data_IF_960351486481
#
_entry.id   IF_960351486481
#
_cell.length_a   1.000
_cell.length_b   1.000
_cell.length_c   1.000
_cell.angle_alpha   90.00
_cell.angle_beta   90.00
_cell.angle_gamma   90.00
#
_symmetry.space_group_name_H-M   'P 1'
#
loop_
_entity.id
_entity.type
_entity.pdbx_description
1 polymer ?
#
# COMPACT_ATOMS: atom_id res chain seq x y z
N UNK A 1 59.34 -10.55 -41.42
CA UNK A 1 59.24 -9.75 -42.66
C UNK A 1 58.10 -8.85 -42.60
N UNK A 2 58.63 -7.49 -41.71
CA UNK A 2 58.59 -6.34 -43.11
C UNK A 2 57.11 -6.07 -42.96
N UNK A 3 56.20 -4.92 -43.32
CA UNK A 3 56.59 -3.35 -42.58
C UNK A 3 55.35 -3.01 -42.32
N UNK A 4 54.73 -2.21 -41.76
CA UNK A 4 55.15 -0.36 -41.13
C UNK A 4 54.43 0.27 -41.99
N UNK A 5 53.48 1.12 -41.96
CA UNK A 5 53.56 1.95 -42.19
C UNK A 5 52.05 2.99 -41.06
N UNK A 6 51.91 3.48 -40.18
CA UNK A 6 51.91 4.97 -39.85
C UNK A 6 51.10 5.61 -41.11
N UNK A 7 50.46 6.39 -40.23
CA UNK A 7 50.45 8.21 -40.61
C UNK A 7 49.02 8.18 -40.90
N UNK A 8 47.82 9.15 -40.62
CA UNK A 8 47.56 10.18 -40.74
C UNK A 8 46.14 10.82 -39.27
N UNK A 9 47.53 11.13 -38.32
CA UNK A 9 46.89 12.15 -37.59
C UNK A 9 46.30 13.30 -38.43
N UNK A 10 44.67 13.96 -38.43
CA UNK A 10 44.54 14.92 -38.42
C UNK A 10 43.14 15.81 -37.72
N UNK A 11 44.06 16.42 -36.89
CA UNK A 11 43.30 17.54 -36.05
C UNK A 11 42.22 17.78 -37.08
N UNK A 12 40.46 18.21 -36.52
CA UNK A 12 39.86 19.14 -36.25
C UNK A 12 39.83 19.95 -35.30
N UNK A 13 40.31 21.05 -34.50
CA UNK A 13 40.35 21.75 -33.54
C UNK A 13 39.42 22.89 -33.82
N UNK A 14 38.44 23.14 -33.23
CA UNK A 14 37.55 24.62 -33.22
C UNK A 14 37.21 25.38 -34.01
N UNK A 15 35.24 25.20 -33.31
CA UNK A 15 34.43 26.51 -33.85
C UNK A 15 33.54 26.83 -32.37
N UNK A 16 34.62 27.61 -31.26
CA UNK A 16 33.26 28.43 -30.54
C UNK A 16 32.92 29.14 -31.50
N UNK A 17 32.12 29.36 -31.63
CA UNK A 17 30.93 30.84 -32.21
C UNK A 17 30.08 31.54 -30.76
N UNK A 18 30.65 32.18 -30.01
CA UNK A 18 29.74 33.22 -29.15
C UNK A 18 28.92 33.97 -30.13
N UNK A 19 27.54 33.59 -29.67
CA UNK A 19 26.25 34.54 -29.61
C UNK A 19 26.16 35.07 -28.94
N UNK A 20 26.92 36.87 -28.24
CA UNK A 20 26.09 37.21 -27.35
C UNK A 20 24.86 38.06 -27.61
N UNK A 21 23.64 38.24 -26.93
CA UNK A 21 22.88 39.25 -26.35
C UNK A 21 22.04 39.62 -27.99
N UNK A 22 20.69 39.42 -28.00
CA UNK A 22 19.73 40.22 -28.34
C UNK A 22 18.59 40.55 -26.80
N UNK A 23 18.44 40.93 -26.27
CA UNK A 23 17.45 41.47 -25.03
C UNK A 23 16.37 42.18 -26.12
N UNK A 24 15.18 41.56 -26.07
CA UNK A 24 14.02 41.76 -27.01
C UNK A 24 12.59 40.62 -26.54
N UNK A 25 11.95 41.52 -25.31
CA UNK A 25 10.57 41.98 -25.47
C UNK A 25 9.78 40.62 -25.26
N UNK A 26 9.09 40.76 -23.82
CA UNK A 26 7.98 39.89 -23.72
C UNK A 26 6.78 39.40 -24.81
N UNK A 27 6.45 38.66 -24.79
CA UNK A 27 5.17 37.63 -25.31
C UNK A 27 5.39 36.49 -24.34
N UNK A 28 4.23 36.17 -23.43
CA UNK A 28 4.31 34.92 -22.22
C UNK A 28 3.57 33.69 -23.72
N UNK A 29 4.61 33.17 -24.02
CA UNK A 29 4.78 31.84 -24.45
C UNK A 29 4.65 30.72 -22.94
N UNK A 30 3.49 30.27 -22.68
CA UNK A 30 3.90 29.21 -21.71
C UNK A 30 4.93 28.09 -21.59
N UNK A 31 5.63 27.73 -20.48
CA UNK A 31 6.81 27.15 -20.56
C UNK A 31 5.77 25.93 -20.83
N UNK A 32 6.11 25.27 -22.14
CA UNK A 32 5.84 23.85 -22.32
C UNK A 32 6.78 23.13 -21.27
N UNK A 33 6.94 23.04 -20.05
CA UNK A 33 7.68 22.49 -18.77
C UNK A 33 7.00 20.99 -18.47
N UNK A 34 8.12 20.15 -19.36
CA UNK A 34 8.11 18.25 -19.07
C UNK A 34 7.77 18.94 -17.39
N UNK A 35 6.36 17.60 -17.29
CA UNK A 35 5.67 17.46 -15.91
C UNK A 35 6.87 17.26 -15.40
N UNK A 36 6.95 16.91 -14.03
CA UNK A 36 7.53 16.01 -13.34
C UNK A 36 7.29 14.67 -12.86
N UNK A 37 8.02 13.78 -12.90
CA UNK A 37 7.84 12.93 -12.50
C UNK A 37 7.95 12.37 -11.24
N UNK A 38 6.80 11.28 -10.53
CA UNK A 38 6.61 11.22 -9.10
C UNK A 38 6.50 9.41 -8.93
N UNK A 39 7.60 9.22 -8.79
CA UNK A 39 7.87 7.79 -8.48
C UNK A 39 7.13 6.71 -6.76
N UNK A 40 6.05 6.67 -7.50
CA UNK A 40 5.28 5.47 -6.75
C UNK A 40 5.59 4.36 -6.56
N UNK A 41 6.35 4.03 -5.13
CA UNK A 41 6.69 2.41 -5.08
C UNK A 41 5.28 1.06 -4.65
N UNK A 42 5.47 0.41 -4.46
CA UNK A 42 4.66 -0.55 -4.07
C UNK A 42 5.01 -2.46 -4.37
N UNK A 43 4.06 -3.12 -3.86
CA UNK A 43 4.58 -4.77 -4.08
C UNK A 43 4.30 -4.99 -5.29
N UNK A 44 4.79 -5.77 -5.77
CA UNK A 44 4.00 -7.03 -7.33
C UNK A 44 2.89 -6.92 -7.16
N UNK A 45 2.17 -6.76 -8.30
CA UNK A 45 0.44 -7.49 -8.45
C UNK A 45 0.11 -6.80 -7.12
N UNK A 46 0.38 -5.89 -6.25
CA UNK A 46 -0.29 -5.50 -5.45
C UNK A 46 -1.78 -4.56 -5.56
N UNK A 47 -2.96 -4.91 -4.84
CA UNK A 47 -3.92 -4.28 -5.07
C UNK A 47 -3.78 -2.57 -4.56
N UNK A 48 -3.04 -1.92 -3.54
CA UNK A 48 -2.61 -1.11 -3.09
C UNK A 48 -2.45 -0.15 -4.08
N UNK A 49 -1.63 -0.42 -5.60
CA UNK A 49 -1.66 0.41 -6.82
C UNK A 49 -2.96 0.26 -7.41
N UNK A 50 -3.69 0.17 -7.30
CA UNK A 50 -4.91 0.15 -8.15
C UNK A 50 -5.50 2.02 -8.82
N UNK A 51 -5.28 2.30 -7.74
CA UNK A 51 -6.16 4.10 -8.15
C UNK A 51 -4.68 4.40 -8.60
N UNK A 52 -3.25 4.17 -8.29
CA UNK A 52 -2.42 4.89 -9.21
C UNK A 52 -2.57 4.48 -10.88
N UNK A 53 -3.25 3.24 -11.32
CA UNK A 53 -3.28 2.91 -12.03
C UNK A 53 -4.49 3.75 -12.78
N UNK A 54 -5.19 3.61 -12.65
CA UNK A 54 -6.66 4.48 -12.52
C UNK A 54 -6.18 5.99 -13.02
N UNK A 55 -5.23 6.04 -12.25
CA UNK A 55 -4.41 7.57 -12.19
C UNK A 55 -3.94 7.74 -14.08
N UNK A 56 -3.30 6.84 -13.91
CA UNK A 56 -2.61 6.84 -15.36
C UNK A 56 -3.28 6.82 -16.40
N UNK A 57 -4.25 5.83 -16.23
CA UNK A 57 -5.12 5.70 -17.91
C UNK A 57 -5.88 6.88 -17.97
N UNK A 58 -6.50 7.49 -16.49
CA UNK A 58 -7.66 8.18 -16.73
C UNK A 58 -6.56 9.75 -17.07
N UNK A 59 -5.46 9.69 -16.93
CA UNK A 59 -4.80 10.84 -17.36
C UNK A 59 -4.86 11.92 -15.93
N UNK A 60 -5.43 11.56 -14.56
CA UNK A 60 -5.58 12.04 -13.64
C UNK A 60 -4.35 12.82 -12.98
N UNK A 61 -3.45 12.00 -13.02
CA UNK A 61 -1.52 12.49 -12.73
C UNK A 61 -1.60 13.82 -13.52
N UNK A 62 -1.56 14.03 -15.24
CA UNK A 62 -0.79 15.04 -15.48
C UNK A 62 -2.40 15.40 -15.26
N UNK A 63 -3.51 16.11 -15.70
CA UNK A 63 -4.66 17.27 -15.01
C UNK A 63 -4.00 17.55 -13.68
N UNK A 64 -3.12 16.65 -13.02
CA UNK A 64 -3.02 17.08 -11.36
C UNK A 64 -1.59 17.71 -11.37
N UNK A 65 -0.78 17.51 -12.97
CA UNK A 65 0.64 18.31 -12.77
C UNK A 65 1.42 17.51 -12.49
N UNK A 66 1.83 16.09 -12.60
CA UNK A 66 2.44 15.15 -12.36
C UNK A 66 3.05 13.73 -13.72
N UNK A 67 3.63 13.67 -13.62
CA UNK A 67 3.33 12.05 -14.48
C UNK A 67 4.13 11.08 -13.27
N UNK A 68 3.03 9.92 -12.72
CA UNK A 68 3.10 8.24 -12.10
C UNK A 68 3.64 7.40 -12.58
N UNK A 69 4.93 7.15 -12.13
CA UNK A 69 5.54 6.13 -12.51
C UNK A 69 5.36 5.30 -10.88
N UNK A 70 5.01 3.43 -11.24
CA UNK A 70 5.20 2.81 -10.51
C UNK A 70 6.31 2.03 -10.66
N UNK A 71 7.14 1.66 -9.05
CA UNK A 71 8.28 1.15 -9.27
C UNK A 71 7.61 -0.12 -8.32
N UNK A 72 7.83 -1.30 -8.55
CA UNK A 72 7.54 -2.11 -8.04
C UNK A 72 8.90 -3.19 -7.01
N UNK A 73 9.01 -2.96 -5.94
CA UNK A 73 9.65 -3.67 -5.09
C UNK A 73 9.89 -4.60 -4.23
N UNK A 74 10.46 -5.77 -3.50
CA UNK A 74 10.19 -6.74 -2.90
C UNK A 74 9.73 -6.01 -1.26
N UNK A 75 9.15 -6.95 -0.71
CA UNK A 75 8.45 -6.49 0.81
C UNK A 75 9.75 -5.79 1.67
N UNK A 76 11.31 -6.74 1.73
CA UNK A 76 11.87 -6.69 2.23
C UNK A 76 13.03 -5.55 2.09
N UNK A 77 12.57 -4.97 1.41
CA UNK A 77 13.62 -3.48 0.83
C UNK A 77 12.48 -2.41 0.43
N UNK A 78 11.28 -2.58 1.05
CA UNK A 78 10.23 -1.43 0.62
C UNK A 78 10.81 -0.07 1.13
N UNK A 79 10.66 -0.04 2.97
CA UNK A 79 10.70 0.92 3.75
C UNK A 79 12.29 1.51 3.60
N UNK A 80 13.27 0.63 3.07
CA UNK A 80 14.37 1.13 2.86
C UNK A 80 14.87 1.73 1.96
N UNK A 81 14.45 1.44 0.35
CA UNK A 81 13.99 2.04 -0.73
C UNK A 81 13.71 3.57 -0.55
N UNK A 82 11.80 3.75 -0.10
CA UNK A 82 11.26 4.63 0.10
C UNK A 82 12.34 6.13 0.93
N UNK A 83 12.88 4.86 2.10
CA UNK A 83 13.89 6.02 2.94
C UNK A 83 15.33 6.72 2.06
N UNK A 84 15.62 5.90 1.39
CA UNK A 84 16.87 6.50 0.52
C UNK A 84 16.65 7.21 -0.80
N UNK A 85 15.33 7.78 -1.06
CA UNK A 85 14.85 8.46 -2.07
C UNK A 85 14.96 7.56 -3.02
N UNK A 86 14.56 5.99 -3.42
CA UNK A 86 14.50 5.52 -4.39
C UNK A 86 13.46 5.76 -5.35
N UNK A 87 12.23 5.86 -4.35
CA UNK A 87 10.76 6.72 -4.83
C UNK A 87 10.20 7.79 -4.08
N UNK A 88 9.35 8.28 -4.64
CA UNK A 88 9.01 9.50 -3.42
C UNK A 88 7.63 9.48 -2.65
N UNK A 89 7.30 8.84 -3.05
CA UNK A 89 5.55 8.02 -2.59
C UNK A 89 5.96 6.39 -2.21
N UNK A 90 5.34 5.72 -1.11
CA UNK A 90 5.52 4.72 -0.71
C UNK A 90 4.15 4.26 -0.70
N UNK A 91 3.02 3.42 -1.00
CA UNK A 91 1.60 2.99 -1.19
C UNK A 91 1.18 1.91 -0.41
N UNK A 92 2.82 1.18 0.37
CA UNK A 92 2.14 -0.08 0.78
C UNK A 92 2.78 0.10 2.96
N UNK A 93 3.09 1.63 3.09
CA UNK A 93 3.14 1.98 4.06
C UNK A 93 1.68 2.04 5.04
N UNK A 94 1.78 1.52 6.46
CA UNK A 94 0.54 1.51 7.54
C UNK A 94 0.70 2.39 8.28
N UNK A 95 -0.11 2.55 8.89
CA UNK A 95 0.25 3.33 10.78
C UNK A 95 1.21 2.68 11.60
N UNK A 96 1.49 1.53 11.96
CA UNK A 96 2.05 1.08 12.92
C UNK A 96 3.65 1.03 12.27
N UNK A 97 4.27 0.50 11.23
CA UNK A 97 5.21 0.82 10.27
C UNK A 97 5.32 2.02 10.14
N UNK A 98 4.70 3.30 9.92
CA UNK A 98 5.12 4.28 9.98
C UNK A 98 5.61 4.77 11.46
N UNK A 99 5.00 4.66 12.26
CA UNK A 99 5.46 5.06 14.31
C UNK A 99 7.00 4.39 13.91
N UNK A 100 7.14 3.54 13.29
CA UNK A 100 8.13 2.75 13.65
C UNK A 100 9.26 3.05 12.77
N UNK A 101 8.83 3.56 11.96
CA UNK A 101 10.40 4.70 10.82
C UNK A 101 10.49 5.63 11.72
N UNK A 102 9.27 6.29 12.35
CA UNK A 102 10.12 7.97 13.04
C UNK A 102 10.40 7.28 14.59
N UNK A 103 9.87 6.43 15.00
CA UNK A 103 11.18 5.96 16.29
C UNK A 103 12.82 5.90 15.69
N UNK A 104 12.73 5.49 14.57
CA UNK A 104 14.05 5.62 14.65
C UNK A 104 14.63 6.58 13.76
N UNK A 105 13.98 7.77 13.78
CA UNK A 105 14.52 9.05 13.44
C UNK A 105 14.29 9.57 12.05
N UNK A 106 13.89 8.50 11.52
CA UNK A 106 12.97 9.62 10.00
C UNK A 106 12.01 10.10 10.06
N UNK A 107 12.14 11.28 9.07
CA UNK A 107 11.25 12.35 8.98
C UNK A 107 10.48 11.99 7.67
N UNK A 108 9.18 11.06 8.06
CA UNK A 108 8.19 10.65 7.05
C UNK A 108 6.75 10.33 7.31
N UNK A 109 5.36 10.68 6.42
CA UNK A 109 4.21 10.95 7.45
C UNK A 109 2.96 10.79 6.57
N UNK A 110 2.11 9.86 6.84
CA UNK A 110 1.20 9.13 5.89
C UNK A 110 0.08 10.80 5.69
N UNK A 111 -0.37 10.54 4.31
CA UNK A 111 -1.02 11.90 4.13
C UNK A 111 -2.31 11.62 3.03
N UNK A 112 -2.78 10.24 2.63
CA UNK A 112 -3.43 9.74 1.89
C UNK A 112 -4.03 8.30 2.34
N UNK A 113 -5.69 7.91 2.48
CA UNK A 113 -5.55 7.42 2.81
C UNK A 113 -5.43 6.06 1.63
N UNK A 114 -5.45 4.27 1.90
CA UNK A 114 -4.92 3.51 0.99
C UNK A 114 -5.92 2.56 1.00
N UNK A 115 -5.55 0.47 0.91
CA UNK A 115 -6.50 -0.25 1.44
C UNK A 115 -6.93 -0.51 2.34
N UNK A 116 -7.88 -0.65 2.62
CA UNK A 116 -8.24 -1.14 4.01
C UNK A 116 -8.20 -2.37 4.25
N UNK A 117 -8.22 -3.18 5.86
CA UNK A 117 -7.91 -3.94 6.48
C UNK A 117 -8.44 -5.39 5.50
N UNK A 118 -8.09 -5.24 3.86
CA UNK A 118 -8.31 -6.25 3.14
C UNK A 118 -7.59 -8.08 3.64
N UNK A 119 -7.49 -8.05 4.72
CA UNK A 119 -7.40 -9.53 5.18
C UNK A 119 -8.27 -10.37 6.15
N UNK A 120 -7.49 -11.28 6.60
CA UNK A 120 -9.17 -12.13 7.03
C UNK A 120 -8.26 -13.77 7.66
N UNK A 121 -9.25 -14.13 8.65
CA UNK A 121 -8.70 -15.38 9.09
C UNK A 121 -9.54 -16.80 8.22
N UNK A 122 -9.04 -17.17 7.48
CA UNK A 122 -10.08 -17.89 6.52
C UNK A 122 -10.02 -19.90 7.19
N UNK A 123 -11.13 -20.18 7.03
CA UNK A 123 -10.94 -21.36 7.83
C UNK A 123 -12.41 -22.60 6.66
N UNK A 124 -11.99 -24.13 6.62
CA UNK A 124 -13.22 -24.64 5.49
C UNK A 124 -14.37 -24.23 6.09
N UNK A 125 -15.26 -24.28 5.10
CA UNK A 125 -17.03 -23.91 5.38
C UNK A 125 -17.66 -24.60 6.47
N UNK A 126 -17.42 -26.04 5.86
CA UNK A 126 -17.92 -26.92 6.95
C UNK A 126 -16.99 -27.49 8.75
N UNK A 127 -16.00 -26.25 8.77
CA UNK A 127 -15.36 -26.28 10.20
C UNK A 127 -16.58 -25.95 11.17
N UNK A 128 -16.37 -26.16 12.12
CA UNK A 128 -17.28 -25.75 13.42
C UNK A 128 -17.06 -24.69 14.09
N UNK A 129 -15.49 -24.01 13.80
CA UNK A 129 -15.26 -23.00 14.83
C UNK A 129 -15.98 -21.21 14.15
N UNK A 130 -16.78 -20.78 15.49
CA UNK A 130 -17.46 -19.79 15.14
C UNK A 130 -16.91 -18.25 15.27
N UNK A 131 -15.76 -18.13 16.21
CA UNK A 131 -14.65 -17.24 15.85
C UNK A 131 -13.36 -17.45 16.65
N UNK A 132 -12.62 -16.50 16.74
CA UNK A 132 -10.98 -16.66 16.56
C UNK A 132 -10.78 -17.35 17.74
N UNK A 133 -11.53 -17.66 19.06
CA UNK A 133 -11.17 -18.17 20.05
C UNK A 133 -11.07 -19.61 19.92
N UNK A 134 -12.16 -20.06 19.09
CA UNK A 134 -12.49 -21.53 18.69
C UNK A 134 -11.00 -22.32 17.83
N UNK A 135 -10.29 -21.41 17.66
CA UNK A 135 -9.16 -22.28 16.78
C UNK A 135 -7.62 -22.33 18.37
N UNK A 136 -8.16 -21.91 19.62
CA UNK A 136 -6.98 -22.35 20.38
C UNK A 136 -6.45 -23.89 20.43
N UNK A 137 -5.06 -23.90 20.48
CA UNK A 137 -4.30 -24.96 20.07
C UNK A 137 -4.20 -25.53 18.62
N UNK A 138 -5.08 -25.06 17.87
CA UNK A 138 -5.42 -25.30 16.25
C UNK A 138 -3.97 -25.13 15.80
N UNK A 139 -3.84 -25.72 14.49
CA UNK A 139 -2.71 -25.44 13.72
C UNK A 139 -2.95 -24.54 12.50
N UNK A 140 -2.84 -22.86 12.63
CA UNK A 140 -3.18 -22.34 11.89
C UNK A 140 -1.62 -21.51 10.92
N UNK A 141 -2.11 -21.22 9.50
CA UNK A 141 -0.88 -20.89 8.95
C UNK A 141 -0.76 -19.06 8.55
N UNK A 142 0.51 -18.70 8.76
CA UNK A 142 0.73 -17.43 8.52
C UNK A 142 2.11 -17.37 8.05
N UNK A 143 1.80 -15.60 7.49
CA UNK A 143 3.38 -15.67 6.84
C UNK A 143 4.34 -14.68 6.80
N UNK A 144 4.67 -14.35 8.50
CA UNK A 144 5.21 -14.23 8.96
C UNK A 144 4.56 -13.39 10.43
N UNK A 145 5.02 -13.41 11.76
CA UNK A 145 4.44 -13.39 13.27
C UNK A 145 4.66 -11.40 13.06
N UNK A 146 5.45 -10.98 12.60
CA UNK A 146 5.55 -9.69 12.06
C UNK A 146 5.04 -9.11 11.33
N UNK A 147 4.58 -9.57 10.36
CA UNK A 147 3.85 -8.97 9.62
C UNK A 147 2.65 -8.47 10.16
N UNK A 148 2.32 -6.94 9.27
CA UNK A 148 1.08 -5.64 9.71
C UNK A 148 -0.18 -6.89 9.73
N UNK A 149 -0.34 -7.63 8.63
CA UNK A 149 -1.20 -8.80 8.66
C UNK A 149 -1.97 -9.44 9.65
N UNK A 150 -0.88 -10.21 10.44
CA UNK A 150 -0.33 -11.29 11.62
C UNK A 150 -0.98 -10.05 12.64
N UNK A 151 0.36 -9.31 12.89
CA UNK A 151 0.32 -8.42 13.85
C UNK A 151 -1.36 -7.73 14.18
N UNK A 152 -1.93 -6.91 13.19
CA UNK A 152 -2.97 -6.65 13.34
C UNK A 152 -4.06 -7.37 13.49
N UNK A 153 -4.31 -8.75 13.20
CA UNK A 153 -5.43 -9.27 13.44
C UNK A 153 -5.03 -10.07 14.71
N UNK A 154 -4.34 -10.17 15.43
CA UNK A 154 -3.83 -10.11 16.87
C UNK A 154 -3.90 -9.45 18.00
N UNK A 155 -3.70 -7.98 17.47
CA UNK A 155 -4.34 -6.99 18.26
C UNK A 155 -5.65 -6.79 18.09
N UNK A 156 -6.46 -7.10 17.06
CA UNK A 156 -8.09 -6.70 17.10
C UNK A 156 -8.47 -8.20 18.03
N UNK A 157 -7.94 -9.41 17.54
CA UNK A 157 -8.28 -10.73 18.61
C UNK A 157 -8.77 -9.72 20.31
N UNK A 158 -6.97 -10.05 20.31
CA UNK A 158 -7.08 -9.45 21.41
C UNK A 158 -8.27 -8.72 22.08
N UNK A 159 -7.89 -7.47 21.22
CA UNK A 159 -8.86 -6.20 22.09
C UNK A 159 -10.27 -6.31 21.83
N UNK A 160 -10.87 -7.44 20.64
CA UNK A 160 -12.60 -7.63 20.94
C UNK A 160 -12.90 -8.83 21.58
N UNK A 161 -11.99 -9.97 21.78
CA UNK A 161 -12.31 -11.24 22.31
C UNK A 161 -11.49 -11.23 23.93
N UNK A 162 -10.22 -10.52 24.06
CA UNK A 162 -9.09 -10.95 25.29
C UNK A 162 -8.58 -12.15 24.83
N UNK A 163 -8.26 -12.38 23.67
CA UNK A 163 -7.60 -13.57 23.12
C UNK A 163 -6.49 -13.46 22.69
N UNK A 164 -5.45 -13.91 22.97
CA UNK A 164 -3.95 -13.72 22.13
C UNK A 164 -3.65 -15.19 21.47
N UNK A 165 -4.07 -14.69 19.76
CA UNK A 165 -3.91 -15.79 19.04
C UNK A 165 -1.99 -16.33 18.82
N UNK A 166 -1.06 -15.06 19.09
CA UNK A 166 0.26 -15.49 19.10
C UNK A 166 0.99 -16.48 19.87
N UNK A 167 -0.24 -17.22 21.51
CA UNK A 167 0.21 -17.59 22.67
C UNK A 167 -0.88 -19.14 22.13
N UNK A 168 -1.48 -18.93 22.13
CA UNK A 168 -2.80 -19.93 22.09
C UNK A 168 -2.95 -20.68 20.74
N UNK A 169 -2.43 -20.08 19.18
CA UNK A 169 -2.28 -20.94 18.33
C UNK A 169 -1.15 -21.80 18.26
N UNK A 170 -1.54 -22.90 17.24
CA UNK A 170 -0.20 -23.73 17.14
C UNK A 170 0.50 -22.96 15.52
N UNK A 171 0.97 -22.02 15.58
CA UNK A 171 1.57 -21.30 14.49
C UNK A 171 2.49 -21.77 13.56
N UNK A 172 2.12 -21.82 12.04
CA UNK A 172 2.52 -22.52 11.25
C UNK A 172 3.29 -21.12 9.88
N UNK A 173 4.40 -21.01 9.87
CA UNK A 173 4.99 -20.05 8.68
C UNK A 173 5.34 -20.52 8.02
N UNK A 174 4.81 -19.73 6.50
CA UNK A 174 5.65 -20.01 5.64
C UNK A 174 4.88 -18.95 4.63
N UNK A 175 5.17 -19.00 3.09
CA UNK A 175 5.01 -17.34 1.62
C UNK A 175 3.42 -17.37 2.05
N UNK A 176 3.11 -16.09 1.59
CA UNK A 176 1.61 -16.04 1.81
C UNK A 176 1.15 -17.02 0.71
N UNK A 177 1.27 -17.03 -0.41
CA UNK A 177 1.38 -17.77 -1.50
C UNK A 177 0.65 -19.34 -1.45
N UNK A 178 1.64 -20.03 -0.49
CA UNK A 178 1.31 -21.13 -0.07
C UNK A 178 0.37 -21.75 0.88
N UNK A 179 -0.22 -20.45 1.18
CA UNK A 179 -1.27 -20.47 2.43
C UNK A 179 -2.85 -21.16 1.76
N UNK A 180 -2.83 -20.71 0.73
CA UNK A 180 -4.50 -21.28 0.11
C UNK A 180 -4.18 -23.31 0.33
N UNK A 181 -3.19 -23.04 -0.42
CA UNK A 181 -2.73 -25.23 -0.26
C UNK A 181 -2.75 -25.77 0.65
N UNK A 182 -1.74 -24.93 1.46
CA UNK A 182 -2.21 -25.63 3.16
C UNK A 182 -3.35 -25.40 3.35
N UNK A 183 -4.47 -25.38 3.53
CA UNK A 183 -5.46 -25.25 4.46
C UNK A 183 -5.92 -25.93 3.15
N UNK A 184 -6.40 -26.00 2.05
CA UNK A 184 -7.06 -26.86 1.42
C UNK A 184 -6.68 -28.68 1.45
N UNK A 185 -4.98 -28.76 1.45
CA UNK A 185 -4.43 -29.89 1.86
C UNK A 185 -4.60 -30.35 3.19
N UNK A 186 -5.37 -29.81 3.98
CA UNK A 186 -5.73 -29.69 5.61
C UNK A 186 -4.60 -30.14 6.36
N UNK A 187 -3.54 -29.23 6.07
CA UNK A 187 -1.92 -28.87 6.93
C UNK A 187 -2.25 -28.18 7.71
N UNK A 188 -3.09 -27.26 7.95
CA UNK A 188 -3.41 -26.31 8.47
C UNK A 188 -5.44 -26.33 8.92
N UNK A 189 -5.51 -26.05 9.77
CA UNK A 189 -7.30 -25.57 10.36
C UNK A 189 -7.98 -24.15 9.73
N UNK A 190 -6.64 -23.56 9.35
CA UNK A 190 -7.31 -21.62 9.42
C UNK A 190 -6.23 -21.35 8.91
N UNK A 191 -6.33 -20.40 8.27
CA UNK A 191 -4.83 -19.01 7.60
C UNK A 191 -5.21 -17.95 7.67
N UNK A 192 -3.88 -17.25 8.23
CA UNK A 192 -3.92 -15.47 7.86
C UNK A 192 -3.62 -14.96 7.00
N UNK A 193 -4.50 -14.35 6.05
CA UNK A 193 -3.83 -13.75 4.87
C UNK A 193 -4.34 -12.98 4.38
N UNK A 194 -3.75 -12.07 3.10
CA UNK A 194 -4.32 -10.99 2.75
C UNK A 194 -4.99 -10.84 1.35
N UNK A 195 -5.95 -10.43 0.94
CA UNK A 195 -6.81 -10.43 -0.86
C UNK A 195 -5.20 -10.19 -1.64
N UNK A 196 -5.54 -10.84 -3.00
CA UNK A 196 -6.55 -11.68 -2.99
C UNK A 196 -6.54 -13.36 -2.84
N UNK A 197 -5.44 -13.54 -1.58
CA UNK A 197 -4.99 -14.92 -1.29
C UNK A 197 -5.70 -15.49 -0.40
N UNK A 198 -6.38 -14.16 0.56
CA UNK A 198 -7.22 -15.42 1.67
C UNK A 198 -9.01 -15.61 0.67
N UNK A 199 -8.78 -14.83 -0.43
CA UNK A 199 -10.09 -15.19 -1.41
C UNK A 199 -10.06 -16.59 -2.29
N UNK A 200 -8.67 -16.59 -2.78
CA UNK A 200 -8.20 -17.77 -3.21
C UNK A 200 -8.49 -18.89 -2.54
N UNK A 201 -7.76 -19.02 -1.10
CA UNK A 201 -8.12 -19.75 -0.27
C UNK A 201 -9.53 -20.16 -0.38
N UNK A 202 -10.81 -19.42 0.27
CA UNK A 202 -11.82 -19.36 -0.09
C UNK A 202 -12.76 -20.09 -1.30
N UNK A 203 -11.91 -20.16 -2.35
CA UNK A 203 -12.46 -20.72 -3.76
C UNK A 203 -11.90 -21.80 -3.57
N UNK A 204 -10.60 -21.94 -3.30
CA UNK A 204 -10.26 -23.83 -3.38
C UNK A 204 -10.93 -24.05 -2.53
N UNK A 205 -10.60 -23.77 -1.41
CA UNK A 205 -11.40 -25.08 -0.05
C UNK A 205 -12.67 -25.27 0.25
N UNK A 206 -13.92 -25.22 -0.92
CA UNK A 206 -15.05 -24.47 -0.36
C UNK A 206 -14.84 -23.37 1.24
N UNK A 207 -14.22 -22.19 1.03
CA UNK A 207 -14.18 -22.01 3.03
C UNK A 207 -14.42 -20.89 2.92
N UNK A 208 -14.66 -20.03 4.22
CA UNK A 208 -15.06 -18.50 4.70
C UNK A 208 -14.79 -17.83 5.61
N UNK A 209 -14.50 -16.54 5.46
CA UNK A 209 -13.78 -16.54 6.65
C UNK A 209 -14.53 -16.19 7.69
N UNK A 210 -13.87 -16.47 8.44
CA UNK A 210 -13.74 -16.99 10.58
C UNK A 210 -14.03 -15.19 11.03
N UNK A 211 -12.72 -14.14 11.00
CA UNK A 211 -12.85 -13.37 10.93
C UNK A 211 -12.64 -12.03 10.12
N UNK A 212 -13.17 -10.92 9.66
CA UNK A 212 -13.00 -10.15 8.88
C UNK A 212 -12.20 -8.63 9.41
N UNK A 213 -10.84 -8.46 9.88
CA UNK A 213 -10.80 -7.01 10.71
C UNK A 213 -11.17 -5.75 10.28
N UNK A 214 -11.57 -5.36 9.34
CA UNK A 214 -12.56 -4.28 8.65
C UNK A 214 -13.63 -4.41 9.32
N UNK A 215 -14.59 -5.69 8.91
CA UNK A 215 -15.87 -5.48 9.57
C UNK A 215 -15.93 -5.54 11.18
N UNK A 216 -15.34 -6.44 11.63
CA UNK A 216 -15.34 -6.60 13.27
C UNK A 216 -14.66 -5.26 14.15
N UNK A 217 -13.43 -4.65 13.62
CA UNK A 217 -13.37 -3.38 14.16
C UNK A 217 -14.32 -2.10 14.05
N UNK A 218 -14.42 -1.72 13.12
CA UNK A 218 -15.74 -1.25 12.60
C UNK A 218 -16.96 -1.28 13.72
N UNK A 219 -17.54 -2.72 13.60
CA UNK A 219 -18.20 -3.01 14.83
C UNK A 219 -18.24 -2.26 16.36
N UNK A 220 -16.81 -2.88 16.16
CA UNK A 220 -16.00 -2.71 18.23
C UNK A 220 -16.00 -1.08 18.25
N UNK A 221 -15.85 -0.41 16.92
CA UNK A 221 -15.15 1.32 17.04
C UNK A 221 -16.50 1.87 16.89
N UNK A 222 -17.57 1.65 16.41
CA UNK A 222 -18.33 2.12 16.07
C UNK A 222 -18.74 2.85 14.44
N UNK A 223 -18.09 2.17 13.81
CA UNK A 223 -17.84 2.73 12.71
C UNK A 223 -16.59 2.83 11.67
N UNK A 224 -15.55 3.12 12.41
CA UNK A 224 -14.11 3.42 12.10
C UNK A 224 -13.21 1.99 11.87
N UNK A 225 -12.49 1.83 10.98
CA UNK A 225 -11.70 0.65 10.51
C UNK A 225 -10.37 1.29 9.99
N UNK A 226 -9.00 0.77 10.60
CA UNK A 226 -7.49 1.32 9.78
C UNK A 226 -7.67 0.58 9.02
N UNK A 227 -6.27 1.16 7.92
CA UNK A 227 -6.13 0.87 6.90
C UNK A 227 -4.95 -0.52 6.80
N UNK A 228 -4.75 -0.93 5.83
CA UNK A 228 -3.79 -1.93 5.06
C UNK A 228 -2.62 -0.97 5.25
N UNK A 229 -2.79 0.11 4.59
CA UNK A 229 -1.84 0.73 3.52
C UNK A 229 -2.09 2.13 3.73
N UNK A 230 -1.41 2.94 3.40
CA UNK A 230 -1.79 4.49 3.25
C UNK A 230 -0.57 5.03 2.20
N UNK A 231 -0.52 6.74 1.74
CA UNK A 231 0.57 6.89 0.78
C UNK A 231 1.09 7.49 1.68
N UNK A 232 2.44 7.35 1.96
CA UNK A 232 3.54 8.24 2.81
C UNK A 232 4.40 8.88 1.43
N UNK A 233 4.93 9.93 2.76
CA UNK A 233 6.07 10.49 1.89
C UNK A 233 6.59 10.89 2.77
N UNK A 234 8.32 11.52 2.49
CA UNK A 234 9.54 11.92 3.42
C UNK A 234 9.13 13.24 3.27
N UNK A 235 9.23 13.69 4.44
CA UNK A 235 8.55 15.50 4.50
C UNK A 235 9.81 16.35 4.13
N UNK A 236 10.91 16.29 4.06
CA UNK A 236 11.88 16.81 2.30
C UNK A 236 11.23 16.76 1.15
N UNK A 237 10.42 15.98 1.07
CA UNK A 237 10.51 15.73 -0.06
C UNK A 237 9.08 16.57 0.00
N UNK A 238 8.09 16.46 0.32
CA UNK A 238 6.85 16.91 0.72
C UNK A 238 6.92 18.34 1.13
N UNK A 239 8.50 18.91 1.71
CA UNK A 239 8.23 20.70 1.66
C UNK A 239 8.77 21.33 0.31
N UNK A 240 9.66 20.03 -0.62
CA UNK A 240 10.00 20.71 -2.09
C UNK A 240 8.76 20.16 -3.11
N UNK A 241 8.17 19.53 -2.85
CA UNK A 241 7.09 19.29 -3.47
C UNK A 241 5.37 19.97 -2.82
N UNK A 242 5.27 20.80 -2.20
CA UNK A 242 3.60 21.04 -1.80
C UNK A 242 2.79 20.78 -3.11
N UNK A 243 2.86 21.48 -3.67
CA UNK A 243 1.20 21.61 -5.31
C UNK A 243 1.37 20.46 -5.74
N UNK A 244 2.48 19.68 -5.74
CA UNK A 244 2.67 17.90 -6.02
C UNK A 244 2.11 17.44 -4.93
N UNK A 245 2.24 17.43 -3.74
CA UNK A 245 1.13 16.90 -2.80
C UNK A 245 -0.18 16.48 -3.08
N UNK A 246 -0.53 17.97 -3.11
CA UNK A 246 -1.83 18.32 -3.12
C UNK A 246 -2.33 17.60 -4.31
N UNK A 247 -1.78 17.57 -5.33
CA UNK A 247 -1.96 17.09 -6.94
C UNK A 247 -1.81 15.57 -6.49
N UNK A 248 -1.10 14.75 -6.12
CA UNK A 248 -1.21 13.72 -5.74
C UNK A 248 -2.54 13.19 -5.14
N UNK A 249 -2.62 13.81 -3.98
CA UNK A 249 -4.04 13.58 -3.09
C UNK A 249 -5.22 13.44 -4.01
N UNK A 250 -5.40 14.74 -4.59
CA UNK A 250 -6.90 14.94 -5.23
C UNK A 250 -6.49 13.72 -6.57
N UNK A 251 -6.04 13.83 -7.56
CA UNK A 251 -5.97 12.34 -8.10
C UNK A 251 -5.72 11.43 -7.59
N UNK A 252 -5.09 10.77 -6.61
CA UNK A 252 -5.46 9.39 -5.60
C UNK A 252 -6.68 9.28 -5.37
N UNK A 253 -7.29 10.35 -4.53
CA UNK A 253 -8.64 10.23 -4.28
C UNK A 253 -9.86 10.21 -5.47
N UNK A 254 -9.96 10.66 -6.57
CA UNK A 254 -10.55 10.59 -8.07
C UNK A 254 -10.50 8.81 -7.90
N UNK A 255 -9.41 8.59 -8.23
CA UNK A 255 -9.01 7.31 -8.90
C UNK A 255 -9.56 5.99 -7.84
N UNK A 256 -9.59 6.44 -6.51
CA UNK A 256 -10.63 5.61 -5.67
C UNK A 256 -11.94 6.12 -5.86
N UNK A 257 -12.36 6.62 -6.21
CA UNK A 257 -13.73 7.21 -6.81
C UNK A 257 -13.99 6.48 -7.59
N UNK A 258 -13.29 6.08 -8.85
CA UNK A 258 -13.68 5.30 -10.24
C UNK A 258 -13.75 4.26 -9.77
N UNK A 259 -12.77 3.53 -8.87
CA UNK A 259 -13.05 2.31 -8.60
C UNK A 259 -14.31 2.19 -8.16
N UNK A 260 -14.68 3.09 -6.88
CA UNK A 260 -15.39 1.98 -6.14
C UNK A 260 -17.06 2.52 -6.87
N UNK A 261 -17.44 3.79 -7.76
CA UNK A 261 -18.64 4.29 -8.83
C UNK A 261 -18.41 3.07 -9.86
N UNK A 262 -17.26 2.06 -10.54
CA UNK A 262 -17.52 1.55 -11.15
C UNK A 262 -18.18 0.13 -10.51
N UNK A 263 -18.19 0.04 -9.41
CA UNK A 263 -18.60 -1.16 -8.35
C UNK A 263 -17.20 -2.63 -8.55
N UNK A 264 -16.20 -1.92 -8.90
CA UNK A 264 -15.06 -2.44 -9.53
C UNK A 264 -15.04 -3.46 -10.41
N UNK A 265 -15.76 -2.80 -11.44
CA UNK A 265 -16.02 -3.74 -12.88
C UNK A 265 -15.40 -3.30 -13.68
N UNK A 266 -13.96 -2.72 -13.39
CA UNK A 266 -13.08 -1.71 -14.39
C UNK A 266 -11.98 -3.02 -14.31
N UNK A 267 -11.49 -3.70 -12.94
CA UNK A 267 -11.06 -4.82 -13.12
C UNK A 267 -10.58 -6.06 -13.50
N UNK A 268 -12.23 -6.11 -14.34
CA UNK A 268 -11.98 -6.68 -15.87
C UNK A 268 -11.30 -6.40 -16.97
N UNK A 269 -10.77 -5.05 -16.94
CA UNK A 269 -10.32 -4.49 -18.24
C UNK A 269 -8.79 -4.78 -18.00
N UNK A 270 -7.88 -4.62 -19.45
CA UNK A 270 -6.62 -3.81 -19.16
C UNK A 270 -6.47 -2.37 -18.77
N UNK A 271 -4.89 -2.22 -17.81
CA UNK A 271 -4.40 -2.79 -17.89
C UNK A 271 -4.75 -3.46 -16.03
N UNK A 272 -5.75 -3.32 -15.61
CA UNK A 272 -5.74 -4.02 -14.36
C UNK A 272 -5.90 -5.41 -13.93
N UNK A 273 -6.44 -5.95 -15.30
CA UNK A 273 -6.34 -7.21 -15.15
C UNK A 273 -5.20 -8.55 -15.15
N UNK A 274 -4.64 -7.78 -15.76
CA UNK A 274 -2.87 -8.33 -16.07
C UNK A 274 -1.93 -8.06 -14.86
N UNK A 275 -2.57 -6.44 -14.51
CA UNK A 275 -1.32 -6.09 -12.96
C UNK A 275 -2.02 -6.72 -11.96
N UNK A 276 -3.03 -7.27 -11.48
CA UNK A 276 -3.16 -8.18 -10.12
C UNK A 276 -2.82 -9.87 -10.30
N UNK A 277 -2.35 -10.43 -11.66
CA UNK A 277 -2.48 -11.58 -11.41
C UNK A 277 -2.71 -12.78 -11.60
N UNK A 278 -4.31 -12.19 -11.16
CA UNK A 278 -5.38 -13.61 -10.75
C UNK A 278 -5.26 -14.53 -11.67
N UNK A 279 -5.68 -15.37 -11.07
CA UNK A 279 -5.51 -16.82 -11.64
C UNK A 279 -6.55 -17.52 -12.79
N UNK A 280 -7.59 -17.00 -12.09
CA UNK A 280 -8.90 -17.37 -13.10
C UNK A 280 -10.14 -16.30 -12.87
N UNK A 281 -11.24 -16.39 -14.10
CA UNK A 281 -12.02 -15.05 -14.06
C UNK A 281 -12.99 -15.68 -12.51
N UNK A 282 -13.14 -17.00 -12.32
CA UNK A 282 -13.72 -17.22 -10.92
C UNK A 282 -12.96 -16.04 -9.64
N UNK A 283 -11.63 -15.94 -9.88
CA UNK A 283 -10.69 -15.25 -8.72
C UNK A 283 -11.33 -13.82 -8.92
N UNK A 284 -11.37 -13.40 -9.97
CA UNK A 284 -11.48 -12.03 -10.11
C UNK A 284 -13.03 -11.80 -10.35
N UNK A 285 -13.86 -12.73 -9.96
CA UNK A 285 -15.46 -12.27 -10.10
C UNK A 285 -15.38 -12.28 -8.36
N UNK A 286 -14.83 -12.97 -7.74
CA UNK A 286 -15.06 -12.70 -6.55
C UNK A 286 -14.40 -11.80 -6.12
N UNK A 287 -13.06 -11.44 -6.46
CA UNK A 287 -12.29 -10.16 -5.90
C UNK A 287 -13.39 -9.15 -6.32
N UNK A 288 -13.76 -9.05 -7.24
CA UNK A 288 -14.40 -7.74 -7.46
C UNK A 288 -15.91 -7.77 -6.48
N UNK A 289 -16.66 -9.32 -6.48
CA UNK A 289 -17.78 -8.96 -5.53
C UNK A 289 -17.39 -8.58 -4.43
N UNK A 290 -15.86 -9.15 -3.54
CA UNK A 290 -15.46 -8.75 -2.29
C UNK A 290 -15.27 -7.19 -2.27
N UNK A 291 -14.33 -6.42 -3.39
CA UNK A 291 -14.68 -5.18 -2.98
C UNK A 291 -15.74 -4.66 -3.18
N UNK A 292 -16.94 -5.04 -3.51
CA UNK A 292 -18.22 -4.05 -3.72
C UNK A 292 -18.76 -4.43 -2.81
N UNK A 293 -18.64 -5.39 -1.91
CA UNK A 293 -19.79 -5.84 -0.22
C UNK A 293 -18.49 -4.95 0.39
N UNK A 294 -17.47 -4.89 0.49
CA UNK A 294 -16.72 -3.84 1.60
C UNK A 294 -15.69 -3.02 0.72
N UNK A 295 -15.82 -2.11 0.46
CA UNK A 295 -14.51 -1.08 0.27
C UNK A 295 -13.32 -1.64 0.12
N UNK A 296 -12.76 -1.30 -1.13
CA UNK A 296 -11.02 -2.15 -0.70
C UNK A 296 -10.57 -0.68 -0.54
N UNK A 297 -10.97 0.42 -0.72
CA UNK A 297 -9.91 1.26 -0.42
C UNK A 297 -10.52 2.19 0.28
N UNK A 298 -10.02 3.01 1.36
CA UNK A 298 -10.38 4.56 2.40
C UNK A 298 -10.91 5.35 1.74
N UNK A 299 -12.14 5.70 1.30
CA UNK A 299 -12.92 7.14 0.70
C UNK A 299 -12.88 8.33 1.37
N UNK A 300 -12.30 8.66 2.91
CA UNK A 300 -11.78 9.71 3.66
C UNK A 300 -10.71 10.40 3.99
N UNK A 301 -10.18 10.99 4.26
CA UNK A 301 -9.07 11.16 4.91
C UNK A 301 -9.32 12.86 5.62
N UNK A 302 -9.90 12.45 6.98
CA UNK A 302 -10.25 13.66 8.04
C UNK A 302 -9.61 13.89 8.89
N UNK A 303 -9.83 15.02 9.80
CA UNK A 303 -9.44 14.57 11.11
C UNK A 303 -10.27 13.66 12.24
N UNK A 304 -11.01 13.16 11.88
CA UNK A 304 -11.87 11.83 12.70
C UNK A 304 -11.15 10.94 12.24
N UNK A 305 -10.63 10.46 10.86
CA UNK A 305 -9.97 9.14 10.51
C UNK A 305 -8.40 9.10 11.39
N UNK A 306 -7.78 10.79 11.38
CA UNK A 306 -6.50 10.93 12.07
C UNK A 306 -6.84 10.46 13.76
N UNK A 307 -7.61 10.65 14.05
CA UNK A 307 -8.11 10.62 15.68
C UNK A 307 -8.33 9.16 15.80
N UNK A 308 -8.88 8.61 14.40
CA UNK A 308 -9.27 6.91 14.91
C UNK A 308 -7.59 6.12 14.65
N UNK A 309 -7.00 6.72 13.78
CA UNK A 309 -5.85 6.29 13.55
C UNK A 309 -4.76 6.19 14.65
N UNK A 310 -4.98 7.61 15.62
CA UNK A 310 -4.02 7.54 16.39
C UNK A 310 -4.42 6.61 17.53
N UNK A 311 -5.77 6.71 17.89
CA UNK A 311 -6.69 5.89 19.10
C UNK A 311 -5.75 4.18 18.71
N UNK A 312 -6.23 3.76 17.71
CA UNK A 312 -5.48 2.39 16.89
C UNK A 312 -4.48 2.10 17.42
N UNK A 313 -3.14 3.09 16.96
CA UNK A 313 -1.98 2.68 17.62
C UNK A 313 -1.53 2.94 18.73
N UNK A 314 -2.39 3.65 19.69
CA UNK A 314 -2.25 3.83 21.02
C UNK A 314 -2.15 2.09 21.68
N UNK A 315 -3.02 1.40 21.02
CA UNK A 315 -3.48 0.06 21.64
C UNK A 315 -2.63 -0.81 21.51
N UNK A 316 -1.48 -0.22 20.31
CA UNK A 316 0.23 -0.89 19.99
C UNK A 316 0.67 -0.90 21.21
N UNK A 317 1.19 0.80 21.50
CA UNK A 317 1.67 1.28 22.63
C UNK A 317 1.38 0.30 24.23
N UNK A 318 0.14 0.37 24.40
CA UNK A 318 -0.46 -0.28 25.53
C UNK A 318 -0.30 -2.05 25.39
N UNK A 319 -0.06 -2.51 24.90
CA UNK A 319 0.57 -4.17 24.17
C UNK A 319 1.98 -3.89 23.91
N UNK A 320 2.66 -2.96 24.60
CA UNK A 320 4.20 -3.23 23.78
C UNK A 320 4.62 -3.88 22.53
N UNK A 321 4.17 -3.10 22.07
CA UNK A 321 4.38 -3.44 20.31
C UNK A 321 5.10 -2.43 20.12
N UNK A 322 4.43 -1.06 20.30
CA UNK A 322 5.18 0.27 19.74
C UNK A 322 5.52 0.80 21.28
N UNK A 323 6.82 1.27 20.83
CA UNK A 323 7.48 2.54 22.48
C UNK A 323 6.39 3.38 22.96
N UNK A 324 6.64 3.79 24.36
CA UNK A 324 5.94 4.71 24.88
C UNK A 324 6.18 6.08 24.36
N UNK A 325 7.48 6.21 23.81
CA UNK A 325 8.16 7.52 23.02
C UNK A 325 7.93 7.75 21.55
N UNK A 326 6.54 7.31 21.06
CA UNK A 326 6.16 7.94 20.03
C UNK A 326 6.22 9.00 19.82
N UNK A 327 7.16 9.43 18.58
CA UNK A 327 7.73 10.72 17.70
C UNK A 327 6.69 11.57 18.05
N UNK A 328 7.70 12.56 18.39
CA UNK A 328 7.22 14.38 18.82
C UNK A 328 6.27 14.80 17.40
N UNK A 329 6.36 14.06 16.00
CA UNK A 329 5.87 14.58 14.79
C UNK A 329 4.76 13.14 14.53
N UNK A 330 2.97 13.92 13.88
CA UNK A 330 2.23 13.30 13.53
C UNK A 330 2.76 11.92 12.93
N UNK A 331 1.79 10.85 12.94
CA UNK A 331 2.47 9.66 12.45
C UNK A 331 1.28 9.95 10.94
N UNK A 332 0.27 10.65 10.60
CA UNK A 332 -0.41 11.24 9.63
C UNK A 332 -1.18 12.81 9.84
N UNK A 333 -0.76 13.37 8.53
CA UNK A 333 -1.21 14.87 8.58
C UNK A 333 -1.93 14.53 7.36
N UNK A 334 -2.96 16.38 7.68
CA UNK A 334 -3.85 16.71 6.46
C UNK A 334 -3.35 17.68 5.89
N UNK A 335 -2.99 17.80 4.57
CA UNK A 335 -2.22 18.41 3.82
C UNK A 335 -1.89 19.90 4.14
N UNK A 336 -3.76 20.65 4.42
CA UNK A 336 -4.08 21.52 4.44
C UNK A 336 -3.28 22.30 5.69
N UNK A 337 -3.28 21.31 6.88
CA UNK A 337 -2.83 21.61 8.49
C UNK A 337 -1.49 21.50 8.22
N UNK A 338 -1.09 20.69 7.55
CA UNK A 338 0.85 20.06 7.37
C UNK A 338 1.42 21.51 7.08
N UNK A 339 1.00 22.63 5.67
CA UNK A 339 1.25 23.04 4.90
C UNK A 339 1.31 24.87 5.62
N UNK A 340 0.24 25.28 6.70
CA UNK A 340 -0.40 25.90 6.93
C UNK A 340 -1.59 26.76 6.30
#
# INVERSE_FOLDING_TARGET
MRRLRWLRLAAVVAALALVASACGDDNGAGDDGELPTVVFQGFPADPAALPLLVMQEEGLDRDNGFIGEYLAVDPDAATNTFLIGESDIAMEQDGVNMTIVQQEGHEAVLFAPGLNMVTGIVVPEDSTYQDPTDLAGERVGHFGIDSGTTTTIALMVQEIYGFDILEEYDLRETGPEALPELLASGQVEAILDFEPLALRAVLQTPGRYLFEPTKAWAEHTGGWSPWLTNLAAREDWLAENEDIAFGIRDAWMEGIQILEDSGYELLREEPYNSFLELQSEEELEAFIEYCADLPCFGTSWTQEDIDGLNEYLALFVENGILLEETASEPVAVILEDYFG
#
